data_IF_872226410364
#
_entry.id   IF_872226410364
#
_cell.length_a   1.000
_cell.length_b   1.000
_cell.length_c   1.000
_cell.angle_alpha   90.00
_cell.angle_beta   90.00
_cell.angle_gamma   90.00
#
_symmetry.space_group_name_H-M   'P 1'
#
loop_
_entity.id
_entity.type
_entity.pdbx_description
1 polymer ?
#
# COMPACT_ATOMS: atom_id res chain seq x y z
N UNK A 1 23.91 4.95 -0.20
CA UNK A 1 23.11 3.82 0.66
C UNK A 1 22.58 3.56 -0.90
N UNK A 2 22.72 1.98 -0.80
CA UNK A 2 22.03 0.76 -1.82
C UNK A 2 21.07 0.25 -1.74
N UNK A 3 19.66 -0.23 -2.48
CA UNK A 3 19.47 -1.23 -2.79
C UNK A 3 19.51 -2.18 -3.74
N UNK A 4 19.34 -3.70 -3.86
CA UNK A 4 20.16 -4.48 -4.42
C UNK A 4 18.85 -5.00 -5.15
N UNK A 5 18.18 -4.83 -6.27
CA UNK A 5 17.29 -5.47 -6.77
C UNK A 5 17.13 -5.02 -8.19
N UNK A 6 15.79 -6.11 -9.03
CA UNK A 6 15.77 -5.50 -10.50
C UNK A 6 15.02 -4.59 -10.74
N UNK A 7 14.07 -4.02 -9.42
CA UNK A 7 13.37 -3.06 -9.54
C UNK A 7 13.05 -2.30 -7.76
N UNK A 8 12.90 -1.04 -8.14
CA UNK A 8 12.73 -0.14 -7.50
C UNK A 8 11.50 0.50 -6.34
N UNK A 9 10.92 -0.16 -5.92
CA UNK A 9 9.57 0.50 -5.32
C UNK A 9 9.12 1.28 -4.75
N UNK A 10 8.43 1.94 -4.61
CA UNK A 10 7.95 4.01 -3.57
C UNK A 10 7.64 3.31 -2.02
N UNK A 11 6.92 1.97 -2.30
CA UNK A 11 6.99 1.35 -0.54
C UNK A 11 6.94 0.49 -0.48
N UNK A 12 7.21 -0.08 1.06
CA UNK A 12 7.08 -1.43 0.78
C UNK A 12 6.16 -1.64 2.61
N UNK A 13 5.58 -2.44 2.49
CA UNK A 13 4.98 -3.03 4.03
C UNK A 13 5.82 -4.64 4.43
N UNK A 14 6.42 -4.84 5.03
CA UNK A 14 7.42 -5.87 5.18
C UNK A 14 7.51 -6.40 6.93
N UNK A 15 7.67 -7.74 7.36
CA UNK A 15 7.61 -8.75 6.40
C UNK A 15 6.46 -9.51 5.66
N UNK A 16 6.65 -10.26 4.50
CA UNK A 16 5.30 -10.60 3.71
C UNK A 16 5.40 -11.94 4.53
N UNK A 17 5.01 -12.79 5.47
CA UNK A 17 5.17 -13.35 6.29
C UNK A 17 3.61 -12.96 7.48
N UNK A 18 2.18 -13.46 6.91
CA UNK A 18 1.22 -12.98 7.72
C UNK A 18 1.25 -13.65 9.08
N UNK A 19 1.88 -14.44 9.84
CA UNK A 19 1.93 -14.88 10.81
C UNK A 19 2.71 -13.70 11.90
N UNK A 20 3.43 -13.31 11.34
CA UNK A 20 4.41 -12.60 11.93
C UNK A 20 3.70 -10.87 11.66
N UNK A 21 2.82 -10.93 11.13
CA UNK A 21 2.17 -9.69 10.69
C UNK A 21 1.21 -9.22 11.93
N UNK A 22 0.69 -10.27 12.14
CA UNK A 22 -0.50 -10.93 13.05
C UNK A 22 -0.18 -10.47 14.35
N UNK A 23 0.82 -11.32 14.74
CA UNK A 23 1.02 -11.71 16.27
C UNK A 23 1.98 -10.35 16.46
N UNK A 24 3.43 -10.12 16.05
CA UNK A 24 4.36 -9.06 16.42
C UNK A 24 4.48 -7.84 15.55
N UNK A 25 3.48 -7.85 14.44
CA UNK A 25 3.74 -6.45 13.85
C UNK A 25 4.43 -6.43 12.58
N UNK A 26 4.63 -4.91 11.83
CA UNK A 26 5.27 -4.91 10.35
C UNK A 26 5.58 -3.66 10.28
N UNK A 27 6.74 -3.33 9.20
CA UNK A 27 7.51 -1.80 8.97
C UNK A 27 7.02 -1.48 7.60
N UNK A 28 6.63 -0.49 7.66
CA UNK A 28 6.24 0.22 6.21
C UNK A 28 7.69 1.61 6.00
N UNK A 29 7.91 1.48 4.85
CA UNK A 29 8.93 1.89 4.40
C UNK A 29 8.45 2.67 3.07
N UNK A 30 8.27 4.19 3.07
CA UNK A 30 8.64 4.96 1.85
C UNK A 30 10.34 5.28 1.47
N UNK A 31 10.38 5.20 -0.05
CA UNK A 31 10.96 5.64 -0.63
C UNK A 31 11.25 7.11 -0.85
N UNK A 32 11.34 8.25 -0.49
CA UNK A 32 10.79 9.57 -0.37
C UNK A 32 11.63 9.95 -1.67
N UNK A 33 12.83 9.46 -1.98
CA UNK A 33 13.61 10.05 -3.18
C UNK A 33 13.75 9.38 -4.19
N UNK A 34 12.94 8.03 -4.47
CA UNK A 34 12.40 7.32 -5.56
C UNK A 34 10.94 8.16 -6.16
N UNK A 35 10.16 8.18 -4.94
CA UNK A 35 8.85 8.67 -5.17
C UNK A 35 9.29 10.01 -5.76
N UNK A 36 10.08 11.25 -5.47
CA UNK A 36 10.39 12.72 -5.85
C UNK A 36 10.70 12.43 -7.15
N UNK A 37 11.95 11.34 -7.40
CA UNK A 37 12.50 11.11 -8.78
C UNK A 37 11.57 10.85 -9.90
N UNK A 38 10.46 9.58 -9.45
CA UNK A 38 9.54 9.55 -10.20
C UNK A 38 8.61 10.11 -10.77
N UNK A 39 8.12 11.19 -9.72
CA UNK A 39 6.84 11.98 -9.78
C UNK A 39 7.44 13.53 -10.98
N UNK A 40 8.78 13.67 -10.79
CA UNK A 40 8.96 15.13 -11.39
C UNK A 40 8.43 15.02 -12.84
N UNK A 41 8.01 16.23 -12.52
CA UNK A 41 7.17 16.82 -14.09
C UNK A 41 8.15 17.03 -14.93
N UNK A 42 7.70 16.58 -16.02
CA UNK A 42 8.61 17.19 -17.70
C UNK A 42 8.00 18.33 -17.67
N UNK A 43 9.19 19.55 -17.85
CA UNK A 43 8.86 21.05 -18.02
C UNK A 43 7.80 21.25 -19.72
N UNK A 44 6.83 21.66 -19.71
CA UNK A 44 6.36 22.08 -21.06
C UNK A 44 5.15 20.37 -21.51
N UNK A 45 5.32 19.73 -20.74
CA UNK A 45 4.23 18.36 -21.11
C UNK A 45 2.80 18.45 -20.11
N UNK A 46 1.80 18.61 -20.93
CA UNK A 46 0.69 18.41 -20.68
C UNK A 46 0.60 16.62 -20.00
N UNK A 47 0.35 16.05 -18.98
CA UNK A 47 -0.27 15.04 -18.56
C UNK A 47 -1.26 14.51 -19.84
N UNK A 48 -1.04 13.65 -20.59
CA UNK A 48 -2.09 12.39 -21.42
C UNK A 48 -3.38 12.43 -20.85
N UNK A 49 -4.06 12.41 -21.84
CA UNK A 49 -5.71 12.22 -20.88
C UNK A 49 -6.45 13.42 -20.17
N UNK A 50 -6.03 14.15 -19.86
CA UNK A 50 -6.80 15.29 -18.94
C UNK A 50 -6.78 16.79 -19.64
N UNK A 51 -8.02 17.23 -19.62
CA UNK A 51 -8.01 18.54 -19.75
C UNK A 51 -6.62 19.72 -19.25
N UNK A 52 -6.91 20.81 -19.94
CA UNK A 52 -5.73 21.80 -19.30
C UNK A 52 -5.90 21.98 -17.89
N UNK A 53 -7.17 22.22 -17.50
CA UNK A 53 -7.59 22.43 -16.18
C UNK A 53 -7.55 21.38 -15.07
N UNK A 54 -7.85 19.94 -15.84
CA UNK A 54 -7.42 18.89 -14.73
C UNK A 54 -5.53 18.58 -14.48
N UNK A 55 -5.02 19.10 -15.70
CA UNK A 55 -3.72 18.73 -15.89
C UNK A 55 -2.94 20.07 -15.05
N UNK A 56 -3.33 20.88 -14.71
CA UNK A 56 -3.05 22.15 -13.88
C UNK A 56 -3.17 21.76 -12.45
N UNK A 57 -4.31 20.89 -11.51
CA UNK A 57 -4.61 20.56 -10.46
C UNK A 57 -3.96 19.31 -10.28
N UNK A 58 -3.65 18.57 -11.29
CA UNK A 58 -2.98 17.25 -11.39
C UNK A 58 -1.02 17.74 -10.95
N UNK A 59 -0.73 18.33 -11.79
CA UNK A 59 0.46 18.90 -11.14
C UNK A 59 0.69 19.20 -9.91
N UNK A 60 -0.05 19.96 -9.78
CA UNK A 60 -0.08 21.11 -8.06
C UNK A 60 0.35 20.04 -7.10
N UNK A 61 -0.89 18.79 -7.50
CA UNK A 61 -1.03 17.96 -6.30
C UNK A 61 -0.31 16.50 -6.30
N UNK A 62 -0.24 16.10 -7.45
CA UNK A 62 0.33 14.52 -7.49
C UNK A 62 1.43 14.18 -7.15
N UNK A 63 2.45 15.25 -6.23
CA UNK A 63 3.18 14.37 -5.22
C UNK A 63 2.92 14.32 -4.11
N UNK A 64 2.14 15.32 -3.82
CA UNK A 64 1.10 14.96 -2.05
C UNK A 64 -0.01 14.14 -2.08
N UNK A 65 -0.50 14.10 -3.20
CA UNK A 65 -1.28 12.95 -3.50
C UNK A 65 -0.75 11.74 -3.46
N UNK A 66 0.59 11.38 -3.91
CA UNK A 66 1.33 10.54 -3.51
C UNK A 66 1.05 9.77 -2.60
N UNK A 67 2.34 10.75 -1.82
CA UNK A 67 2.74 10.43 -0.34
C UNK A 67 1.62 10.11 0.08
N UNK A 68 0.48 10.84 -0.02
CA UNK A 68 -0.67 9.89 1.19
C UNK A 68 -1.48 8.84 0.73
N UNK A 69 -0.83 8.54 -0.68
CA UNK A 69 -1.87 6.80 -1.57
C UNK A 69 -0.64 6.63 -1.02
N UNK A 70 1.05 6.30 -0.88
CA UNK A 70 2.13 5.24 -0.83
C UNK A 70 1.18 4.94 1.33
N UNK A 71 1.56 5.95 1.79
CA UNK A 71 1.24 6.20 3.40
C UNK A 71 0.45 5.31 3.81
N UNK A 72 -1.34 5.07 2.74
CA UNK A 72 -2.58 4.87 3.32
C UNK A 72 -2.07 3.08 2.36
N UNK A 73 -1.99 3.04 1.78
CA UNK A 73 -1.10 1.19 0.58
C UNK A 73 -0.38 0.59 1.52
N UNK A 74 0.43 1.44 2.20
CA UNK A 74 1.33 0.05 2.63
C UNK A 74 0.88 -0.29 4.28
N UNK A 75 0.18 0.70 5.21
CA UNK A 75 0.23 0.92 6.30
C UNK A 75 -1.48 0.19 6.44
N UNK A 76 -2.44 1.27 5.42
CA UNK A 76 -3.50 0.84 6.28
C UNK A 76 -4.78 -0.64 4.61
N UNK A 77 -3.85 -0.55 3.83
CA UNK A 77 -3.99 -1.19 3.03
C UNK A 77 -3.36 -2.51 2.73
N UNK A 78 -1.86 -2.64 2.94
CA UNK A 78 -1.24 -4.54 3.74
C UNK A 78 -1.04 -4.42 4.80
N UNK A 79 -1.27 -3.67 5.83
CA UNK A 79 -1.26 -3.60 7.30
C UNK A 79 -2.93 -4.26 7.71
N UNK A 80 -3.82 -4.30 7.23
CA UNK A 80 -4.88 -5.06 7.79
C UNK A 80 -5.69 -5.60 7.23
N UNK A 81 -6.68 -6.19 7.60
CA UNK A 81 -6.55 -7.61 7.08
C UNK A 81 -6.42 -8.74 8.13
N UNK A 82 -7.96 -9.37 8.72
CA UNK A 82 -7.31 -10.65 9.99
C UNK A 82 -7.51 -12.34 8.35
N UNK A 83 -6.91 -12.88 8.33
CA UNK A 83 -6.70 -14.00 7.61
C UNK A 83 -6.97 -15.38 9.04
N UNK A 84 -8.26 -15.68 8.42
CA UNK A 84 -8.41 -16.92 9.05
C UNK A 84 -7.96 -18.38 9.29
N UNK A 85 -7.28 -18.30 10.05
CA UNK A 85 -6.73 -19.90 9.77
C UNK A 85 -7.39 -21.00 11.15
N UNK A 86 -7.35 -22.06 11.01
CA UNK A 86 -7.26 -23.27 11.87
C UNK A 86 -5.72 -23.70 11.99
N UNK A 87 -5.51 -24.42 13.51
CA UNK A 87 -4.36 -25.02 13.59
C UNK A 87 -4.26 -26.64 13.02
N UNK A 88 -3.31 -27.09 13.62
CA UNK A 88 -3.19 -28.61 13.23
C UNK A 88 -4.35 -29.41 14.38
N UNK A 89 -4.88 -28.85 15.46
CA UNK A 89 -5.75 -28.95 16.71
C UNK A 89 -7.01 -28.59 16.17
N UNK A 90 -7.33 -28.10 15.32
CA UNK A 90 -8.37 -27.78 15.07
C UNK A 90 -8.87 -26.20 15.75
N UNK A 91 -8.38 -25.38 16.18
CA UNK A 91 -8.43 -24.75 16.74
C UNK A 91 -8.33 -23.34 16.31
N UNK A 92 -9.31 -22.51 15.90
CA UNK A 92 -10.00 -21.51 15.06
C UNK A 92 -8.92 -19.91 15.81
N UNK A 93 -8.21 -19.08 15.00
CA UNK A 93 -8.12 -17.67 15.58
C UNK A 93 -9.30 -16.96 15.18
N UNK A 94 -10.82 -17.20 15.15
CA UNK A 94 -11.66 -16.46 14.84
C UNK A 94 -13.04 -16.80 15.52
N UNK A 95 -14.04 -16.41 15.69
CA UNK A 95 -15.04 -16.73 16.41
C UNK A 95 -16.43 -17.78 15.48
N UNK A 96 -16.35 -18.77 16.16
CA UNK A 96 -17.55 -19.78 15.08
C UNK A 96 -18.78 -18.69 14.71
N UNK A 97 -19.50 -17.84 15.81
CA UNK A 97 -20.71 -17.17 15.09
C UNK A 97 -20.81 -16.11 14.42
N UNK A 98 -18.94 -15.66 13.95
CA UNK A 98 -18.93 -14.80 12.78
C UNK A 98 -19.61 -14.77 11.38
N UNK A 99 -20.10 -14.12 11.21
CA UNK A 99 -20.89 -14.39 9.87
C UNK A 99 -20.54 -13.87 8.35
N UNK A 100 -20.24 -14.38 7.19
CA UNK A 100 -19.81 -13.89 6.11
C UNK A 100 -21.28 -12.61 5.48
N UNK A 101 -20.21 -11.54 5.37
CA UNK A 101 -21.27 -10.77 5.04
C UNK A 101 -21.78 -10.56 3.80
N UNK A 102 -21.28 -11.19 3.00
CA UNK A 102 -21.88 -11.57 1.20
C UNK A 102 -22.86 -12.49 1.67
N UNK A 103 -22.59 -13.58 2.19
CA UNK A 103 -23.30 -15.04 2.54
C UNK A 103 -24.55 -15.38 3.59
N UNK A 104 -23.98 -14.46 4.57
CA UNK A 104 -25.32 -14.58 5.57
C UNK A 104 -24.48 -15.47 6.21
N UNK A 105 -23.91 -16.56 6.30
CA UNK A 105 -24.03 -17.92 6.90
C UNK A 105 -24.29 -18.61 6.14
#
# INVERSE_FOLDING_TARGET
MAFGSTHVWAGQNLPNYNEIRQEYGFKNLSYSNVVRQSLKPKPGSQPPFLTDTAGAIYQAHLHQAFEVQVGVHELLGHGSGKMFTEDAEGQRNFPPELVHPLTGG
#
